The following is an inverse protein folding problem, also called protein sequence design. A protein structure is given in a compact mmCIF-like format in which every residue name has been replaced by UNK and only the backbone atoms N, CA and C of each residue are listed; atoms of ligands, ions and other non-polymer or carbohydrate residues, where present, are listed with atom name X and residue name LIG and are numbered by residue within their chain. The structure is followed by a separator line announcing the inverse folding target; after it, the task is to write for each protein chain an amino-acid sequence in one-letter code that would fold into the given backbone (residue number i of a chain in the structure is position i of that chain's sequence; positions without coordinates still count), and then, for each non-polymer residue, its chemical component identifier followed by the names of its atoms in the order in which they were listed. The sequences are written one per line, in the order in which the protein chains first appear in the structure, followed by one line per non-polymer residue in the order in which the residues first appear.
data_IF_427633846907
#
_entry.id   IF_427633846907
#
_cell.length_a   1.000
_cell.length_b   1.000
_cell.length_c   1.000
_cell.angle_alpha   90.00
_cell.angle_beta   90.00
_cell.angle_gamma   90.00
#
_symmetry.space_group_name_H-M   'P 1'
#
loop_
_entity.id
_entity.type
_entity.pdbx_description
1 polymer ?
#
# COMPACT_ATOMS: atom_id res chain seq x y z
N UNK A 1 17.06 -17.19 16.74
CA UNK A 1 15.46 -16.09 16.25
C UNK A 1 16.27 -14.73 16.41
N UNK A 2 16.20 -14.30 17.37
CA UNK A 2 16.41 -12.79 17.10
C UNK A 2 17.57 -12.05 16.81
N UNK A 3 18.83 -12.86 17.32
CA UNK A 3 20.08 -12.69 16.73
C UNK A 3 20.13 -12.47 14.84
N UNK A 4 19.45 -13.55 14.67
CA UNK A 4 19.65 -14.31 13.12
C UNK A 4 18.65 -12.95 12.13
N UNK A 5 17.89 -12.38 12.84
CA UNK A 5 17.37 -11.12 12.04
C UNK A 5 18.04 -10.13 12.09
N UNK A 6 18.34 -9.50 13.01
CA UNK A 6 19.72 -8.69 13.17
C UNK A 6 20.62 -8.90 12.33
N UNK A 7 21.06 -10.16 12.18
CA UNK A 7 22.14 -10.06 11.12
C UNK A 7 21.59 -9.74 9.62
N UNK A 8 20.30 -10.39 9.12
CA UNK A 8 19.96 -10.19 7.96
C UNK A 8 19.80 -8.57 8.08
N UNK A 9 18.96 -7.85 8.68
CA UNK A 9 19.08 -6.57 8.75
C UNK A 9 20.28 -5.97 8.40
N UNK A 10 21.43 -6.37 9.00
CA UNK A 10 23.07 -5.55 8.76
C UNK A 10 23.28 -6.09 7.37
N UNK A 11 22.76 -7.27 6.88
CA UNK A 11 22.75 -7.07 5.18
C UNK A 11 22.03 -6.72 4.67
N UNK A 12 20.93 -6.53 4.81
CA UNK A 12 20.28 -5.52 4.05
C UNK A 12 20.38 -4.00 3.87
N UNK A 13 21.03 -3.52 5.00
CA UNK A 13 21.36 -2.06 5.43
C UNK A 13 22.73 -2.13 4.46
N UNK A 14 23.70 -3.24 4.53
CA UNK A 14 24.50 -3.02 3.32
C UNK A 14 24.25 -3.07 2.06
N UNK A 15 23.26 -3.63 1.63
CA UNK A 15 22.79 -3.46 0.28
C UNK A 15 22.10 -2.16 0.24
N UNK A 16 21.11 -1.16 0.73
CA UNK A 16 20.80 -0.01 0.46
C UNK A 16 21.83 0.92 0.51
N UNK A 17 22.90 0.89 1.01
CA UNK A 17 23.34 1.52 1.06
C UNK A 17 24.96 1.60 0.51
N UNK A 18 25.27 0.66 -0.08
CA UNK A 18 25.84 0.54 -1.54
C UNK A 18 25.26 0.79 -3.01
N UNK A 19 23.81 0.96 -2.79
CA UNK A 19 22.88 1.11 -3.76
C UNK A 19 22.97 2.63 -4.33
N UNK A 20 23.60 2.57 -5.49
CA UNK A 20 23.23 4.02 -6.64
C UNK A 20 22.17 4.66 -6.66
N UNK A 21 21.32 3.69 -6.88
CA UNK A 21 19.68 3.62 -7.66
C UNK A 21 18.95 2.62 -7.08
N UNK A 22 17.77 2.93 -6.18
CA UNK A 22 16.48 2.19 -6.12
C UNK A 22 15.41 2.38 -6.43
N UNK A 23 14.74 1.24 -6.83
CA UNK A 23 13.05 1.51 -7.03
C UNK A 23 12.16 0.45 -5.66
N UNK A 24 11.55 1.22 -5.49
CA UNK A 24 10.25 0.54 -4.69
C UNK A 24 9.05 0.20 -5.50
N UNK A 25 9.27 -0.52 -5.58
CA UNK A 25 7.60 -1.49 -5.96
C UNK A 25 6.48 -1.97 -4.49
N UNK A 26 5.98 -1.08 -4.71
CA UNK A 26 4.60 -0.85 -3.86
C UNK A 26 3.57 -1.56 -4.15
N UNK A 27 2.62 -1.90 -2.91
CA UNK A 27 1.00 -2.27 -3.00
C UNK A 27 0.70 -1.54 -2.16
N UNK A 28 -0.89 -1.88 -1.95
CA UNK A 28 -1.71 -1.77 -0.65
C UNK A 28 -1.06 -1.86 0.42
N UNK A 29 -0.38 -2.80 0.74
CA UNK A 29 0.48 -3.62 2.01
C UNK A 29 1.15 -2.27 2.47
N UNK A 30 1.79 -1.44 1.66
CA UNK A 30 2.85 -0.01 2.35
C UNK A 30 1.71 0.87 2.99
N UNK A 31 0.40 0.62 3.37
CA UNK A 31 -0.50 1.67 4.08
C UNK A 31 -1.22 1.06 4.76
N UNK A 32 -0.82 -0.61 5.03
CA UNK A 32 -2.12 -0.88 6.12
C UNK A 32 -1.26 -0.76 7.45
N UNK A 33 -0.38 -0.09 7.56
CA UNK A 33 0.53 0.55 8.90
C UNK A 33 -0.18 1.99 8.90
N UNK A 34 -0.88 2.34 8.29
CA UNK A 34 -1.69 3.68 8.07
C UNK A 34 -3.26 3.33 8.17
N UNK A 35 -3.62 2.26 9.06
CA UNK A 35 -4.77 2.11 8.60
C UNK A 35 -5.50 2.19 7.41
N UNK A 36 -5.49 1.65 6.79
CA UNK A 36 -5.77 1.63 5.42
C UNK A 36 -5.86 0.14 5.01
N UNK A 37 -6.73 -0.62 4.95
CA UNK A 37 -7.40 -1.87 4.42
C UNK A 37 -6.57 -2.28 3.09
N UNK A 38 -5.46 -3.45 2.81
CA UNK A 38 -5.64 -3.91 2.04
C UNK A 38 -6.58 -4.29 0.78
N UNK A 39 -6.69 -4.96 -0.34
CA UNK A 39 -7.41 -5.57 -0.94
C UNK A 39 -7.81 -7.13 -0.44
N UNK A 40 -6.74 -8.06 -0.07
CA UNK A 40 -7.07 -8.91 -0.24
C UNK A 40 -6.49 -10.15 0.72
N UNK A 41 -5.87 -9.42 1.67
CA UNK A 41 -5.24 -9.32 3.12
C UNK A 41 -6.17 -10.13 3.68
N UNK A 42 -5.86 -10.78 4.90
CA UNK A 42 -6.86 -11.46 6.30
C UNK A 42 -7.67 -10.32 6.37
N UNK A 43 -7.96 -9.19 6.57
CA UNK A 43 -8.41 -8.11 6.67
C UNK A 43 -8.82 -7.28 5.73
N UNK A 44 -8.17 -7.48 4.41
CA UNK A 44 -8.64 -6.76 3.13
C UNK A 44 -10.23 -6.50 2.83
N UNK A 45 -9.98 -5.82 1.96
CA UNK A 45 -11.33 -5.29 1.56
C UNK A 45 -12.31 -5.57 0.95
N UNK A 46 -11.93 -6.12 -0.23
CA UNK A 46 -12.43 -7.80 -1.05
C UNK A 46 -12.48 -9.07 -0.31
N UNK A 47 -11.80 -9.31 0.78
CA UNK A 47 -11.72 -10.40 1.24
C UNK A 47 -12.84 -10.59 2.17
N UNK A 48 -12.92 -8.78 2.84
CA UNK A 48 -14.26 -8.99 3.73
C UNK A 48 -15.80 -8.67 3.08
N UNK A 49 -15.69 -7.89 1.63
CA UNK A 49 -16.84 -7.61 0.77
C UNK A 49 -16.35 -7.61 -0.13
N UNK A 50 -16.25 -9.33 -1.25
CA UNK A 50 -16.32 -9.71 -2.84
C UNK A 50 -16.80 -9.17 -3.47
N UNK A 51 -18.11 -8.55 -3.23
CA UNK A 51 -18.83 -7.22 -4.27
C UNK A 51 -17.97 -6.54 -4.43
N UNK A 52 -17.44 -5.80 -3.47
CA UNK A 52 -16.54 -4.36 -3.85
C UNK A 52 -15.45 -4.20 -4.63
N UNK A 53 -14.99 -5.43 -5.41
CA UNK A 53 -14.54 -5.77 -6.35
C UNK A 53 -14.84 -5.40 -7.68
N UNK A 54 -16.19 -5.64 -7.61
CA UNK A 54 -17.01 -4.87 -8.67
C UNK A 54 -16.82 -3.43 -8.99
N UNK A 55 -16.45 -2.95 -8.50
CA UNK A 55 -16.35 -1.15 -8.28
C UNK A 55 -14.99 -1.20 -9.19
N UNK A 56 -14.50 -1.81 -8.81
CA UNK A 56 -12.82 -1.47 -9.42
C UNK A 56 -12.70 -2.86 -10.49
N UNK A 57 -13.63 -3.35 -11.22
CA UNK A 57 -14.01 -4.50 -12.15
C UNK A 57 -14.82 -3.03 -13.51
N UNK A 58 -13.99 -2.87 -14.65
CA UNK A 58 -14.03 -1.95 -15.71
C UNK A 58 -15.85 -2.59 -16.48
N UNK A 59 -15.74 -4.16 -16.41
CA UNK A 59 -17.30 -4.57 -17.41
C UNK A 59 -18.23 -4.20 -16.00
N UNK A 60 -18.21 -4.23 -14.92
CA UNK A 60 -19.11 -4.37 -14.35
C UNK A 60 -19.52 -2.51 -13.85
N UNK A 61 -18.72 -1.93 -14.08
CA UNK A 61 -18.70 -0.73 -13.57
C UNK A 61 -19.06 0.35 -14.66
N UNK A 62 -19.25 -0.33 -16.09
CA UNK A 62 -20.03 0.73 -16.91
C UNK A 62 -21.12 -0.03 -17.44
N UNK A 63 -21.28 -1.55 -16.90
CA UNK A 63 -22.40 -2.29 -17.28
C UNK A 63 -23.42 -1.48 -16.42
N UNK A 64 -23.23 -1.36 -15.09
CA UNK A 64 -24.08 -1.16 -13.60
C UNK A 64 -24.20 -0.12 -13.30
N UNK A 65 -25.32 1.02 -13.31
CA UNK A 65 -25.24 2.32 -13.10
C UNK A 65 -25.16 2.24 -11.24
N UNK A 66 -25.72 1.29 -10.84
CA UNK A 66 -25.11 1.30 -9.11
C UNK A 66 -24.22 1.19 -8.60
N UNK A 67 -23.09 0.25 -9.36
CA UNK A 67 -22.19 -0.09 -9.43
C UNK A 67 -21.25 1.30 -9.12
N UNK A 68 -21.76 2.23 -10.29
CA UNK A 68 -20.99 3.55 -10.40
C UNK A 68 -21.82 4.45 -9.24
N UNK A 69 -22.42 4.49 -8.46
CA UNK A 69 -23.15 5.05 -7.54
C UNK A 69 -22.72 4.88 -6.45
N UNK A 70 -22.65 3.32 -6.17
CA UNK A 70 -21.61 2.70 -4.87
C UNK A 70 -19.82 3.27 -4.96
N UNK A 71 -19.68 3.18 -6.37
CA UNK A 71 -17.88 3.52 -6.55
C UNK A 71 -17.56 5.46 -5.73
N UNK A 72 -18.72 6.06 -6.84
CA UNK A 72 -18.39 7.43 -5.96
C UNK A 72 -18.91 7.86 -4.76
N UNK A 73 -19.61 7.03 -4.27
CA UNK A 73 -20.11 7.38 -2.61
C UNK A 73 -19.25 6.89 -1.90
N UNK A 74 -18.40 5.58 -2.17
CA UNK A 74 -17.25 4.81 -1.60
C UNK A 74 -16.37 6.56 -1.89
N UNK A 75 -15.71 6.81 -2.67
CA UNK A 75 -14.61 7.67 -3.17
C UNK A 75 -14.54 9.12 -2.48
N UNK A 76 -16.22 9.45 -2.30
CA UNK A 76 -16.45 10.72 -1.53
C UNK A 76 -16.67 10.44 0.23
N UNK A 77 -16.83 9.34 0.88
CA UNK A 77 -17.31 9.20 2.01
C UNK A 77 -15.91 8.49 3.05
N UNK A 78 -14.93 7.96 1.53
CA UNK A 78 -13.77 7.01 2.46
C UNK A 78 -12.93 7.46 3.26
N UNK A 79 -12.68 7.19 4.58
CA UNK A 79 -11.94 7.69 5.89
C UNK A 79 -10.27 7.66 5.23
N UNK A 80 -10.17 7.24 4.65
CA UNK A 80 -8.56 6.94 3.79
C UNK A 80 -7.93 8.58 3.57
N UNK A 81 -8.85 9.60 3.41
CA UNK A 81 -8.04 10.77 2.94
C UNK A 81 -8.04 11.35 3.89
N UNK A 82 -8.31 11.00 5.35
CA UNK A 82 -7.87 11.59 6.65
C UNK A 82 -6.29 10.94 7.13
N UNK A 83 -5.56 9.78 6.48
CA UNK A 83 -4.95 8.84 6.82
C UNK A 83 -3.48 9.16 6.95
N UNK A 84 -2.27 9.29 7.89
CA UNK A 84 -0.89 9.74 7.83
C UNK A 84 -0.18 8.84 7.13
N UNK A 85 1.28 9.10 6.28
CA UNK A 85 2.10 8.48 6.48
C UNK A 85 2.66 7.90 7.33
N UNK A 86 3.17 6.34 7.51
CA UNK A 86 3.96 5.83 8.39
C UNK A 86 5.38 5.24 8.09
N UNK A 87 6.10 4.54 9.23
CA UNK A 87 7.56 4.64 9.30
C UNK A 87 7.72 4.09 7.92
N UNK A 88 7.04 3.39 7.37
CA UNK A 88 7.31 2.83 5.67
C UNK A 88 7.46 4.18 4.70
N UNK A 89 6.68 4.45 4.63
CA UNK A 89 6.77 5.86 3.81
C UNK A 89 7.50 6.98 3.93
N UNK A 90 7.84 7.11 5.47
CA UNK A 90 8.88 7.91 5.85
C UNK A 90 10.01 7.40 5.14
N UNK A 91 10.69 6.32 5.50
CA UNK A 91 11.41 5.21 5.14
C UNK A 91 12.01 5.56 3.62
N UNK A 92 10.88 6.08 2.21
CA UNK A 92 10.95 5.53 1.45
C UNK A 92 11.82 6.89 1.40
N UNK A 93 11.09 8.25 1.86
CA UNK A 93 11.71 9.78 1.71
C UNK A 93 12.63 9.84 2.38
N UNK A 94 13.40 9.33 3.56
CA UNK A 94 14.60 9.47 3.88
C UNK A 94 15.73 8.61 2.56
N UNK A 95 15.20 7.70 1.87
CA UNK A 95 16.08 7.20 0.34
C UNK A 95 16.07 8.45 -0.32
N UNK A 96 15.23 8.54 -0.74
CA UNK A 96 15.00 10.01 -1.93
C UNK A 96 15.45 11.07 -1.65
N UNK A 97 15.73 11.83 -0.24
CA UNK A 97 16.60 12.28 0.70
C UNK A 97 18.13 12.08 0.64
N UNK A 98 18.38 10.93 0.67
CA UNK A 98 19.59 10.65 0.45
C UNK A 98 19.99 10.26 -1.00
N UNK A 99 19.40 10.99 -1.95
CA UNK A 99 19.20 10.49 -3.37
C UNK A 99 19.22 8.95 -3.89
N UNK A 100 19.19 8.20 -3.30
CA UNK A 100 19.25 6.91 -3.33
C UNK A 100 17.59 6.63 -4.36
N UNK A 101 16.76 7.25 -4.17
CA UNK A 101 15.22 6.44 -4.26
C UNK A 101 14.81 7.49 -5.96
N UNK A 102 14.64 6.37 -6.86
CA UNK A 102 14.48 7.49 -7.92
C UNK A 102 12.80 7.66 -8.30
#
# INVERSE_FOLDING_TARGET
MTRDIERLLDVVRGWVDAARCIVALTGAGVSTDSGIPDFRGPQGVWTKNPDAEKMSNISYYVADREVRKKAWRYRMENKMWLREPNPGHLACLRLEHREKLL
#
